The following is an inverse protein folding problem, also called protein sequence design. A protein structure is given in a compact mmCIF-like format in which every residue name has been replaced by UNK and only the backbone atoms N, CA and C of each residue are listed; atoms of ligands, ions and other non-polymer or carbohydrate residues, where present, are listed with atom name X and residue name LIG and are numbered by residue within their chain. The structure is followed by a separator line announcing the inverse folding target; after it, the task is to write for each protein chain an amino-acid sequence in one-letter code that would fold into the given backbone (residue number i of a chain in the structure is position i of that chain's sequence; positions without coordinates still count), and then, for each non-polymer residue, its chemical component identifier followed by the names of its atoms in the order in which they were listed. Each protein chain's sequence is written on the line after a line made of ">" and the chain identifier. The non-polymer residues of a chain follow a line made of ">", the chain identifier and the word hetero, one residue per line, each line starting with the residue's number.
data_IF_714407587939
#
_entry.id   IF_714407587939
#
_cell.length_a   1.000
_cell.length_b   1.000
_cell.length_c   1.000
_cell.angle_alpha   90.00
_cell.angle_beta   90.00
_cell.angle_gamma   90.00
#
_symmetry.space_group_name_H-M   'P 1'
#
loop_
_entity.id
_entity.type
_entity.pdbx_description
1 polymer ?
#
# COMPACT_ATOMS: atom_id res chain seq x y z
N UNK A 1 -4.19 27.68 11.82
CA UNK A 1 -4.00 28.11 10.20
C UNK A 1 -4.42 27.00 9.50
N UNK A 2 -6.49 27.29 9.76
CA UNK A 2 -7.25 26.05 8.00
C UNK A 2 -7.53 27.16 7.21
N UNK A 3 -7.58 27.02 6.30
CA UNK A 3 -8.69 27.51 5.31
C UNK A 3 -7.88 27.53 3.82
N UNK A 4 -7.38 26.38 3.57
CA UNK A 4 -6.58 25.65 2.00
C UNK A 4 -7.70 24.78 1.03
N UNK A 5 -8.60 24.11 2.07
CA UNK A 5 -9.69 23.19 1.79
C UNK A 5 -10.52 23.85 1.24
N UNK A 6 -11.48 24.84 1.94
CA UNK A 6 -12.64 24.38 1.64
C UNK A 6 -12.65 25.56 0.45
N UNK A 7 -12.04 26.33 -0.57
CA UNK A 7 -12.25 27.02 -1.18
C UNK A 7 -12.19 25.90 -2.63
N UNK A 8 -11.69 24.85 -2.55
CA UNK A 8 -11.86 23.79 -3.77
C UNK A 8 -12.96 23.58 -4.20
N UNK A 9 -14.03 23.32 -3.26
CA UNK A 9 -15.46 22.72 -3.88
C UNK A 9 -16.05 24.01 -4.60
N UNK A 10 -15.65 25.18 -4.91
CA UNK A 10 -16.60 26.28 -5.45
C UNK A 10 -16.44 25.87 -6.84
N UNK A 11 -15.32 25.47 -7.30
CA UNK A 11 -15.11 25.56 -8.68
C UNK A 11 -14.48 24.11 -9.27
N UNK A 12 -14.72 22.73 -8.44
CA UNK A 12 -14.65 21.52 -8.87
C UNK A 12 -16.35 20.98 -9.52
N UNK A 13 -15.84 20.52 -10.61
CA UNK A 13 -17.75 19.54 -10.71
C UNK A 13 -17.47 18.34 -9.60
N UNK A 14 -19.05 17.64 -9.08
CA UNK A 14 -19.26 16.47 -8.37
C UNK A 14 -19.22 15.13 -9.22
N UNK A 15 -18.86 15.74 -10.56
CA UNK A 15 -18.46 14.26 -11.61
C UNK A 15 -16.79 14.43 -11.38
N UNK A 16 -16.03 15.01 -11.29
CA UNK A 16 -14.55 15.38 -11.08
C UNK A 16 -14.16 15.23 -9.82
N UNK A 17 -14.97 15.53 -8.59
CA UNK A 17 -14.34 15.21 -7.66
C UNK A 17 -14.55 13.50 -7.48
N UNK A 18 -15.80 12.79 -7.88
CA UNK A 18 -16.22 11.57 -7.70
C UNK A 18 -15.17 10.61 -8.66
N UNK A 19 -14.54 10.99 -9.82
CA UNK A 19 -14.03 10.42 -10.27
C UNK A 19 -12.48 10.46 -10.01
N UNK A 20 -11.91 11.31 -9.07
CA UNK A 20 -10.55 11.23 -8.32
C UNK A 20 -10.76 10.61 -7.04
N UNK A 21 -11.87 10.60 -6.13
CA UNK A 21 -12.25 9.53 -5.11
C UNK A 21 -12.28 8.10 -6.05
N UNK A 22 -12.96 7.87 -6.81
CA UNK A 22 -12.72 6.22 -7.81
C UNK A 22 -11.24 5.66 -7.50
N UNK A 23 -10.28 6.94 -8.38
CA UNK A 23 -9.01 6.76 -8.59
C UNK A 23 -8.29 7.07 -7.40
N UNK A 24 -8.52 7.05 -5.81
CA UNK A 24 -8.09 6.88 -4.77
C UNK A 24 -8.04 5.83 -4.45
N UNK A 25 -9.33 5.38 -4.28
CA UNK A 25 -9.46 3.95 -3.68
C UNK A 25 -8.88 2.95 -4.48
N UNK A 26 -9.38 3.19 -6.19
CA UNK A 26 -8.51 2.26 -6.71
C UNK A 26 -7.49 1.76 -6.40
N UNK A 27 -6.30 3.06 -6.53
CA UNK A 27 -5.10 3.02 -5.74
C UNK A 27 -5.03 2.62 -4.46
N UNK A 28 -5.77 2.86 -3.42
CA UNK A 28 -5.45 2.29 -1.76
C UNK A 28 -5.87 0.78 -2.33
N UNK A 29 -6.80 -0.12 -2.93
CA UNK A 29 -7.01 -1.47 -3.22
C UNK A 29 -5.64 -2.06 -3.68
N UNK A 30 -5.22 -1.34 -4.71
CA UNK A 30 -4.26 -2.09 -5.02
C UNK A 30 -2.95 -1.88 -4.35
N UNK A 31 -2.58 -0.91 -3.98
CA UNK A 31 -1.14 -0.90 -3.08
C UNK A 31 -1.45 -1.70 -1.79
N UNK A 32 -2.70 -1.82 -0.95
CA UNK A 32 -3.06 -2.53 -0.24
C UNK A 32 -2.92 -4.13 -0.62
N UNK A 33 -3.39 -4.48 -1.48
CA UNK A 33 -3.02 -6.16 -2.61
C UNK A 33 -1.41 -6.22 -2.10
N UNK A 34 -0.76 -5.12 -3.27
CA UNK A 34 0.38 -5.30 -3.50
C UNK A 34 1.53 -5.61 -1.93
N UNK A 35 1.32 -4.69 -1.30
CA UNK A 35 1.67 -4.81 0.44
C UNK A 35 1.57 -6.22 0.96
N UNK A 36 0.67 -6.98 0.79
CA UNK A 36 0.61 -8.29 1.38
C UNK A 36 0.30 -9.24 0.78
N UNK A 37 0.82 -8.99 -0.80
CA UNK A 37 0.67 -9.96 -1.96
C UNK A 37 -0.05 -10.92 -2.37
N UNK A 38 -1.54 -10.20 -2.07
CA UNK A 38 -1.99 -10.40 -2.30
C UNK A 38 -2.84 -10.37 -3.65
N UNK A 39 -3.98 -12.08 -3.99
CA UNK A 39 -5.03 -11.66 -5.63
C UNK A 39 -6.55 -10.88 -4.96
N UNK A 40 -7.01 -10.16 -5.82
CA UNK A 40 -8.11 -10.30 -5.42
C UNK A 40 -9.26 -10.70 -4.88
N UNK A 41 -8.91 -12.14 -4.83
CA UNK A 41 -9.97 -13.31 -4.25
C UNK A 41 -9.61 -12.91 -2.47
N UNK A 42 -8.54 -12.57 -1.77
CA UNK A 42 -8.26 -12.45 -0.66
C UNK A 42 -9.47 -11.93 0.21
N UNK A 43 -9.79 -10.53 -0.33
CA UNK A 43 -10.72 -9.42 0.59
C UNK A 43 -11.97 -10.49 0.71
N UNK A 44 -12.33 -10.76 -0.72
CA UNK A 44 -14.33 -11.92 -0.45
C UNK A 44 -13.69 -13.07 0.35
N UNK A 45 -12.88 -13.99 0.17
CA UNK A 45 -12.63 -14.94 1.24
C UNK A 45 -12.48 -14.97 2.37
N UNK A 46 -12.24 -13.70 2.96
CA UNK A 46 -11.53 -13.19 4.09
C UNK A 46 -13.30 -12.75 4.94
N UNK A 47 -13.94 -11.84 3.80
CA UNK A 47 -15.31 -11.68 4.14
C UNK A 47 -16.39 -12.87 4.16
N UNK A 48 -16.14 -13.82 3.55
CA UNK A 48 -17.11 -15.03 3.55
C UNK A 48 -16.52 -15.68 4.44
N UNK A 49 -15.45 -16.29 4.66
CA UNK A 49 -14.75 -17.37 6.01
C UNK A 49 -15.28 -16.46 6.92
N UNK A 50 -15.37 -15.22 7.28
CA UNK A 50 -15.51 -14.61 8.92
C UNK A 50 -16.99 -13.89 9.10
N UNK A 51 -17.82 -13.66 8.04
CA UNK A 51 -19.64 -13.24 7.87
C UNK A 51 -19.20 -11.68 8.24
N UNK A 52 -17.95 -11.06 7.55
CA UNK A 52 -18.06 -9.71 7.36
C UNK A 52 -18.65 -9.01 6.62
N UNK A 53 -19.67 -9.33 6.11
CA UNK A 53 -20.44 -8.52 4.63
C UNK A 53 -20.13 -9.24 3.62
N UNK A 54 -20.55 -8.62 2.56
CA UNK A 54 -20.65 -9.32 1.02
C UNK A 54 -20.20 -8.31 -0.12
N UNK A 55 -18.83 -8.77 -0.21
CA UNK A 55 -17.91 -8.50 -1.20
C UNK A 55 -17.54 -9.53 -2.34
N UNK A 56 -17.85 -9.56 -3.57
CA UNK A 56 -17.48 -10.37 -4.85
C UNK A 56 -16.11 -9.95 -5.48
N UNK A 57 -15.59 -10.97 -5.78
CA UNK A 57 -14.17 -11.21 -6.64
C UNK A 57 -14.44 -10.01 -7.76
N UNK A 58 -15.35 -9.68 -8.61
CA UNK A 58 -15.83 -8.45 -9.98
C UNK A 58 -15.38 -7.20 -8.99
N UNK A 59 -16.36 -6.86 -7.91
CA UNK A 59 -16.44 -5.95 -7.17
C UNK A 59 -15.32 -5.74 -6.76
N UNK A 60 -14.11 -6.25 -6.33
CA UNK A 60 -12.38 -5.60 -5.68
C UNK A 60 -11.81 -5.70 -7.13
N UNK A 61 -12.14 -6.34 -7.86
CA UNK A 61 -11.05 -6.31 -9.38
C UNK A 61 -11.67 -4.75 -10.12
N UNK A 62 -12.66 -4.42 -9.77
CA UNK A 62 -13.80 -3.65 -10.44
C UNK A 62 -13.16 -2.17 -9.48
N UNK A 63 -13.12 -2.35 -8.04
CA UNK A 63 -12.30 -1.19 -7.29
C UNK A 63 -11.41 -0.76 -7.20
N UNK A 64 -10.03 -1.69 -7.82
CA UNK A 64 -8.83 -1.57 -7.82
C UNK A 64 -8.50 -1.44 -9.45
N UNK A 65 -9.70 -1.32 -10.21
CA UNK A 65 -9.08 -0.68 -11.79
C UNK A 65 -9.90 0.20 -11.47
N UNK A 66 -10.36 1.40 -10.55
CA UNK A 66 -11.36 2.09 -10.56
C UNK A 66 -12.98 2.21 -11.88
N UNK A 67 -13.26 0.88 -11.82
CA UNK A 67 -14.24 0.88 -12.80
C UNK A 67 -15.30 1.03 -12.14
N UNK A 68 -15.79 0.99 -11.20
CA UNK A 68 -16.80 0.21 -10.21
C UNK A 68 -17.48 1.52 -9.57
N UNK A 69 -18.52 2.14 -10.43
CA UNK A 69 -19.01 3.53 -10.23
C UNK A 69 -19.66 3.88 -8.59
N UNK A 70 -20.90 2.62 -8.76
CA UNK A 70 -21.78 2.57 -7.34
C UNK A 70 -21.58 1.38 -6.48
N UNK A 71 -20.42 1.47 -6.20
CA UNK A 71 -20.46 0.28 -4.77
C UNK A 71 -21.70 0.12 -3.84
N UNK A 72 -22.03 -0.91 -3.70
CA UNK A 72 -22.83 -0.59 -2.26
C UNK A 72 -22.19 -0.47 -0.87
N UNK A 73 -23.33 0.03 -0.13
CA UNK A 73 -22.98 -0.17 0.80
C UNK A 73 -21.80 -1.17 1.92
N UNK A 74 -22.50 -2.21 1.51
CA UNK A 74 -22.10 -3.34 2.01
C UNK A 74 -20.75 -3.91 1.86
N UNK A 75 -20.14 -3.24 0.23
CA UNK A 75 -18.65 -3.46 0.12
C UNK A 75 -17.97 -2.87 1.03
N UNK A 76 -18.08 -1.53 1.44
CA UNK A 76 -17.48 -0.61 2.21
C UNK A 76 -17.31 -1.42 4.15
N UNK A 77 -18.54 -1.91 4.44
CA UNK A 77 -18.53 -2.99 5.81
C UNK A 77 -17.79 -3.57 5.48
N UNK A 78 -17.77 -4.70 4.62
CA UNK A 78 -17.04 -5.83 4.45
C UNK A 78 -15.41 -5.06 4.82
N UNK A 79 -15.00 -4.57 3.63
CA UNK A 79 -13.50 -3.96 3.38
C UNK A 79 -12.84 -3.33 4.79
N UNK A 80 -13.95 -2.89 5.59
CA UNK A 80 -13.58 -2.13 6.83
C UNK A 80 -13.39 -3.23 8.28
N UNK A 81 -14.55 -4.21 8.22
CA UNK A 81 -14.35 -5.17 8.83
C UNK A 81 -13.51 -6.37 8.83
N UNK A 82 -12.67 -6.54 7.51
CA UNK A 82 -11.69 -7.31 7.06
C UNK A 82 -10.28 -6.17 7.74
N UNK A 83 -10.66 -5.33 7.46
CA UNK A 83 -9.44 -4.45 7.67
C UNK A 83 -9.33 -4.60 9.49
N UNK A 84 -10.29 -3.95 9.95
CA UNK A 84 -10.10 -4.02 11.79
C UNK A 84 -9.90 -5.66 11.79
N UNK A 85 -10.35 -6.86 11.68
CA UNK A 85 -9.62 -8.00 11.30
C UNK A 85 -7.83 -8.67 11.30
N UNK A 86 -7.46 -7.82 10.39
CA UNK A 86 -5.78 -7.24 10.19
C UNK A 86 -5.50 -6.91 11.15
N UNK A 87 -5.79 -6.17 11.25
CA UNK A 87 -5.66 -4.95 13.03
C UNK A 87 -5.56 -5.66 14.20
N UNK A 88 -6.61 -6.55 14.48
CA UNK A 88 -6.58 -6.92 15.32
C UNK A 88 -5.50 -8.56 15.78
N UNK A 89 -4.85 -8.91 14.51
CA UNK A 89 -4.01 -9.71 14.25
C UNK A 89 -4.62 -11.05 13.94
N UNK A 90 -3.93 -12.06 13.29
CA UNK A 90 -4.38 -13.40 12.79
C UNK A 90 -4.67 -14.13 14.31
N UNK A 91 -4.64 -14.12 15.45
CA UNK A 91 -4.11 -15.21 16.44
C UNK A 91 -6.11 -15.23 16.74
N UNK A 92 -6.66 -14.15 17.15
CA UNK A 92 -8.43 -14.72 17.23
C UNK A 92 -8.90 -15.31 16.29
N UNK A 93 -8.42 -15.36 14.76
CA UNK A 93 -9.15 -15.97 14.08
C UNK A 93 -8.58 -17.04 13.12
N UNK A 94 -7.25 -17.54 13.78
CA UNK A 94 -6.38 -18.40 13.01
C UNK A 94 -6.98 -20.28 13.01
N UNK A 95 -7.72 -20.29 14.14
CA UNK A 95 -8.27 -21.72 14.33
C UNK A 95 -9.32 -21.71 13.57
N UNK A 96 -10.28 -20.99 13.37
CA UNK A 96 -11.48 -21.35 12.63
C UNK A 96 -10.98 -20.93 10.82
N UNK A 97 -9.91 -19.79 10.48
CA UNK A 97 -9.59 -20.17 9.18
C UNK A 97 -9.18 -21.40 8.89
N UNK A 98 -7.96 -22.04 9.50
CA UNK A 98 -7.72 -23.07 9.48
C UNK A 98 -8.45 -24.42 9.47
N UNK A 99 -9.78 -24.32 10.20
CA UNK A 99 -11.15 -25.13 9.96
C UNK A 99 -11.68 -25.15 8.24
N UNK A 100 -12.28 -23.63 7.93
CA UNK A 100 -12.68 -23.46 7.13
C UNK A 100 -12.10 -22.79 5.32
N UNK A 101 -10.91 -22.36 5.69
CA UNK A 101 -10.11 -21.68 4.64
C UNK A 101 -8.89 -22.21 5.03
N UNK A 102 -8.31 -23.12 4.91
CA UNK A 102 -6.68 -23.23 5.06
C UNK A 102 -5.71 -22.43 4.05
N UNK A 103 -5.98 -22.37 3.09
CA UNK A 103 -5.18 -21.98 2.00
C UNK A 103 -5.11 -20.30 2.53
N UNK A 104 -6.51 -19.81 2.34
CA UNK A 104 -6.34 -18.25 2.91
C UNK A 104 -5.71 -17.87 4.20
N UNK A 105 -5.63 -18.83 5.58
CA UNK A 105 -4.75 -18.74 6.86
C UNK A 105 -3.24 -18.65 6.23
N UNK A 106 -2.62 -19.60 4.98
CA UNK A 106 -1.50 -19.43 4.38
C UNK A 106 -1.14 -17.98 3.69
N UNK A 107 -1.88 -17.60 3.05
CA UNK A 107 -2.16 -16.50 2.24
C UNK A 107 -1.26 -15.28 3.41
N UNK A 108 -2.66 -15.19 4.37
CA UNK A 108 -2.69 -14.53 5.47
C UNK A 108 -1.46 -14.13 6.80
N UNK A 109 -0.93 -15.12 6.31
CA UNK A 109 0.36 -15.65 7.32
C UNK A 109 1.89 -15.10 6.39
N UNK A 110 1.41 -15.07 4.91
CA UNK A 110 2.56 -14.46 4.29
C UNK A 110 2.41 -12.51 4.56
N UNK A 111 1.03 -12.34 4.76
CA UNK A 111 1.44 -10.82 4.58
C UNK A 111 -0.60 -10.39 5.21
N UNK A 112 -0.50 -9.93 6.07
CA UNK A 112 -2.02 -9.68 6.72
C UNK A 112 -1.77 -7.91 7.60
N UNK A 113 -1.07 -7.02 6.79
CA UNK A 113 -1.07 -5.48 7.21
C UNK A 113 -1.63 -4.58 7.13
N UNK A 114 -2.71 -4.39 7.78
CA UNK A 114 -4.14 -3.35 8.02
C UNK A 114 -3.68 -2.34 6.95
N UNK A 115 -4.95 -1.09 6.84
CA UNK A 115 -5.12 0.20 6.54
C UNK A 115 -5.02 0.69 7.54
N UNK A 116 -4.33 2.17 7.86
CA UNK A 116 -3.98 3.01 9.02
C UNK A 116 -4.20 4.12 8.30
N UNK A 117 -5.06 5.09 9.15
CA UNK A 117 -5.14 6.28 8.95
C UNK A 117 -3.80 6.83 9.99
N UNK A 118 -3.92 8.25 9.93
CA UNK A 118 -2.40 9.00 10.36
C UNK A 118 -2.22 9.41 11.93
N UNK A 119 -3.47 8.52 12.68
CA UNK A 119 -3.21 7.95 13.93
C UNK A 119 -3.15 6.65 14.25
N UNK A 120 -2.82 6.30 13.56
CA UNK A 120 -2.42 4.10 13.52
C UNK A 120 -3.94 3.66 14.20
N UNK A 121 -4.71 3.94 13.85
CA UNK A 121 -6.08 3.31 13.71
C UNK A 121 -6.68 3.07 12.16
N UNK A 122 -7.31 1.44 11.79
CA UNK A 122 -7.60 1.21 11.23
C UNK A 122 -9.17 1.84 10.85
N UNK A 123 -8.95 1.87 9.31
CA UNK A 123 -9.63 2.96 8.81
C UNK A 123 -11.17 1.84 8.56
N UNK A 124 -12.13 2.65 8.97
CA UNK A 124 -13.30 1.78 8.54
C UNK A 124 -14.13 1.87 7.18
N UNK A 125 -15.82 1.49 7.32
CA UNK A 125 -16.39 1.46 6.05
C UNK A 125 -16.50 3.08 6.11
N UNK A 126 -17.18 4.11 7.17
CA UNK A 126 -16.57 5.14 6.73
C UNK A 126 -16.04 5.90 6.22
N UNK A 127 -14.50 5.89 6.78
CA UNK A 127 -13.42 6.43 6.45
C UNK A 127 -13.28 5.85 4.41
N UNK A 128 -13.31 4.51 4.24
CA UNK A 128 -13.34 3.96 2.54
C UNK A 128 -14.35 4.47 1.83
N UNK A 129 -15.63 4.67 2.59
CA UNK A 129 -16.23 5.42 1.14
C UNK A 129 -16.06 6.68 1.28
N UNK A 130 -15.83 8.00 2.39
CA UNK A 130 -15.07 9.12 1.85
C UNK A 130 -14.27 9.42 1.45
N UNK A 131 -13.23 8.32 1.18
CA UNK A 131 -11.98 8.15 0.13
C UNK A 131 -12.50 7.97 -1.18
N UNK A 132 -13.70 7.25 -1.41
CA UNK A 132 -14.04 6.94 -2.94
C UNK A 132 -14.98 8.10 -3.09
N UNK A 133 -15.66 8.43 -2.37
CA UNK A 133 -16.49 9.70 -2.99
C UNK A 133 -15.38 11.15 -2.97
N UNK A 134 -14.22 10.78 -2.93
CA UNK A 134 -13.10 12.20 -2.91
C UNK A 134 -13.96 13.08 -1.68
N UNK A 135 -14.36 12.63 -0.50
CA UNK A 135 -13.92 13.76 0.57
C UNK A 135 -12.84 13.44 1.58
N UNK A 136 -12.74 12.60 1.51
CA UNK A 136 -10.93 11.96 2.14
C UNK A 136 -10.02 12.17 1.70
N UNK A 137 -8.82 12.74 1.83
CA UNK A 137 -7.64 12.37 0.81
C UNK A 137 -7.37 10.51 1.74
N UNK A 138 -6.03 10.10 0.77
CA UNK A 138 -5.53 8.77 0.80
C UNK A 138 -4.79 9.07 2.14
N UNK A 139 -4.69 7.44 3.01
CA UNK A 139 -3.91 7.78 4.61
C UNK A 139 -2.87 8.35 4.37
N UNK A 140 -1.51 8.62 5.06
CA UNK A 140 -0.27 9.15 5.19
C UNK A 140 0.39 7.19 4.44
N UNK A 141 1.20 7.41 3.43
CA UNK A 141 2.17 6.21 2.88
C UNK A 141 1.15 5.19 1.84
N UNK A 142 0.17 6.13 1.47
CA UNK A 142 -0.48 5.02 0.29
C UNK A 142 -0.78 6.16 -0.61
N UNK A 143 -0.25 7.47 -0.65
CA UNK A 143 -0.34 8.20 -1.77
C UNK A 143 0.90 9.02 -2.27
N UNK A 144 2.27 8.24 -2.87
CA UNK A 144 3.48 8.71 -2.86
C UNK A 144 3.28 9.70 -3.80
N UNK A 145 2.41 9.43 -4.95
CA UNK A 145 2.09 9.99 -6.23
C UNK A 145 3.08 10.14 -6.90
N UNK A 146 3.60 8.64 -6.85
CA UNK A 146 4.72 8.60 -7.78
C UNK A 146 4.50 8.14 -9.81
N UNK A 147 5.34 9.48 -10.04
CA UNK A 147 4.43 9.44 -11.58
C UNK A 147 5.48 8.27 -12.28
N UNK A 148 4.70 7.15 -13.48
CA UNK A 148 5.70 6.20 -14.16
C UNK A 148 7.26 6.45 -15.07
N UNK A 149 6.81 8.08 -15.37
CA UNK A 149 8.08 8.84 -15.60
C UNK A 149 9.31 8.95 -14.31
N UNK A 150 8.84 9.10 -13.03
CA UNK A 150 9.83 9.12 -12.35
C UNK A 150 10.79 7.79 -11.51
N UNK A 151 9.91 6.74 -12.03
CA UNK A 151 10.11 5.27 -11.46
C UNK A 151 11.17 4.42 -11.49
N UNK A 152 11.90 4.41 -12.29
CA UNK A 152 13.38 3.99 -12.86
C UNK A 152 14.33 4.70 -12.18
N UNK A 153 14.23 6.49 -12.02
CA UNK A 153 15.21 7.12 -11.76
C UNK A 153 15.27 6.76 -10.12
N UNK A 154 14.06 6.91 -9.66
CA UNK A 154 13.81 6.97 -8.09
C UNK A 154 13.73 5.25 -8.02
N UNK A 155 13.96 4.21 -8.26
CA UNK A 155 14.22 2.79 -8.22
C UNK A 155 15.98 2.92 -7.98
N UNK A 156 16.79 3.56 -8.88
CA UNK A 156 17.80 3.67 -9.49
C UNK A 156 18.77 4.47 -7.86
N UNK A 157 18.60 5.55 -7.28
CA UNK A 157 18.47 6.12 -6.20
C UNK A 157 18.09 5.52 -4.76
N UNK A 158 17.20 4.92 -4.56
CA UNK A 158 16.85 3.94 -3.82
C UNK A 158 17.89 2.81 -3.46
N UNK A 159 18.57 2.16 -4.78
CA UNK A 159 19.28 1.08 -4.37
C UNK A 159 20.32 1.94 -4.25
N UNK A 160 21.02 2.72 -4.75
CA UNK A 160 22.22 3.59 -4.09
C UNK A 160 22.09 3.62 -2.95
N UNK A 161 21.24 4.60 -2.30
CA UNK A 161 20.91 5.15 -1.48
C UNK A 161 21.24 3.99 -0.15
N UNK A 162 20.24 2.49 -0.16
CA UNK A 162 20.23 1.63 0.71
C UNK A 162 21.40 0.68 0.17
N UNK A 163 22.78 0.86 -0.84
CA UNK A 163 23.51 0.16 -0.78
C UNK A 163 24.69 1.14 -0.57
N UNK A 164 24.73 2.47 0.23
CA UNK A 164 25.59 3.43 0.26
C UNK A 164 26.41 3.59 -0.57
N UNK A 165 26.43 3.38 -2.29
CA UNK A 165 27.28 2.88 -3.15
C UNK A 165 27.83 2.11 -2.58
N UNK A 166 28.13 1.24 -2.44
CA UNK A 166 28.91 0.04 -2.51
C UNK A 166 28.02 -0.76 -3.20
N UNK A 167 28.94 -1.54 -3.96
CA UNK A 167 28.53 -2.92 -5.07
C UNK A 167 27.66 -3.81 -4.36
N UNK A 168 26.32 -4.01 -5.20
CA UNK A 168 25.09 -5.16 -4.58
C UNK A 168 25.72 -6.04 -4.36
N UNK A 169 27.14 -7.05 -4.77
CA UNK A 169 27.78 -7.96 -3.57
C UNK A 169 28.52 -7.55 -2.57
N UNK A 170 28.83 -6.23 -2.36
CA UNK A 170 29.50 -5.99 -0.88
C UNK A 170 28.51 -6.33 -0.02
N UNK A 171 27.18 -5.35 -0.18
CA UNK A 171 26.24 -4.95 0.68
C UNK A 171 24.96 -5.86 0.72
N UNK A 172 24.87 -6.90 -0.14
CA UNK A 172 23.39 -7.50 -0.35
C UNK A 172 23.10 -8.63 0.96
N UNK A 173 24.07 -8.47 1.43
CA UNK A 173 23.50 -10.07 2.71
C UNK A 173 23.21 -8.76 3.90
N UNK A 174 23.81 -7.67 3.80
CA UNK A 174 23.60 -6.75 5.08
C UNK A 174 21.98 -5.75 4.51
N UNK A 175 21.59 -5.16 3.30
CA UNK A 175 20.51 -4.83 2.89
C UNK A 175 19.19 -5.91 2.90
N UNK A 176 19.99 -6.70 2.36
CA UNK A 176 18.53 -8.48 2.53
C UNK A 176 17.93 -8.93 3.72
N UNK A 177 19.07 -8.79 4.73
CA UNK A 177 18.61 -8.72 6.41
C UNK A 177 17.81 -7.65 6.84
N UNK A 178 18.16 -6.02 6.16
CA UNK A 178 17.31 -4.93 6.77
C UNK A 178 16.13 -5.05 6.16
N UNK A 179 16.00 -5.49 4.69
CA UNK A 179 14.25 -5.60 4.38
C UNK A 179 13.32 -6.29 5.19
N UNK A 180 12.63 -5.70 5.47
CA UNK A 180 11.43 -6.55 6.43
C UNK A 180 10.41 -7.71 6.37
N UNK A 181 10.42 -7.51 4.85
CA UNK A 181 9.75 -8.47 3.82
C UNK A 181 9.57 -10.01 4.16
N UNK A 182 8.95 -10.64 4.23
CA UNK A 182 9.42 -12.37 4.30
C UNK A 182 8.84 -13.13 2.86
N UNK A 183 8.45 -12.36 1.72
CA UNK A 183 7.59 -13.25 0.68
C UNK A 183 8.76 -13.15 -0.14
N UNK A 184 9.31 -14.77 -0.94
CA UNK A 184 9.68 -14.96 -1.35
C UNK A 184 10.09 -13.89 -2.99
N UNK A 185 8.83 -14.09 -3.39
CA UNK A 185 8.52 -12.91 -4.79
C UNK A 185 8.84 -11.71 -4.93
N UNK A 186 8.85 -11.12 -3.38
CA UNK A 186 9.06 -9.65 -3.41
C UNK A 186 10.20 -9.60 -2.88
N UNK A 187 11.32 -10.14 -2.18
CA UNK A 187 12.39 -10.41 -2.01
C UNK A 187 13.49 -10.43 -3.24
N UNK A 188 12.91 -11.51 -4.01
CA UNK A 188 13.57 -11.69 -5.48
C UNK A 188 13.88 -10.19 -6.23
N UNK A 189 12.21 -9.42 -6.12
CA UNK A 189 11.79 -8.36 -7.27
C UNK A 189 13.14 -7.33 -6.57
N UNK A 190 12.58 -7.21 -5.23
CA UNK A 190 14.13 -6.07 -4.26
C UNK A 190 15.62 -6.51 -4.64
N UNK A 191 15.62 -8.04 -4.56
CA UNK A 191 17.09 -7.99 -4.90
C UNK A 191 17.75 -7.83 -6.42
N UNK A 192 16.56 -7.63 -7.83
CA UNK A 192 16.78 -7.88 -8.89
C UNK A 192 17.06 -6.17 -9.09
N UNK A 193 16.11 -5.20 -8.57
CA UNK A 193 16.29 -3.47 -8.35
C UNK A 193 17.32 -3.47 -7.82
N UNK A 194 17.93 -3.60 -6.33
CA UNK A 194 19.26 -3.23 -6.01
C UNK A 194 20.46 -3.77 -6.69
N UNK A 195 20.24 -5.17 -7.26
CA UNK A 195 21.26 -5.63 -8.24
C UNK A 195 21.21 -4.38 -9.67
N UNK A 196 20.10 -3.59 -9.90
CA UNK A 196 20.20 -2.40 -11.15
C UNK A 196 20.14 -3.42 -12.51
N UNK A 197 19.27 -4.87 -11.99
CA UNK A 197 18.68 -5.42 -13.58
C UNK A 197 17.20 -5.30 -13.74
N UNK A 198 16.36 -4.22 -12.94
CA UNK A 198 15.19 -4.17 -13.08
C UNK A 198 15.35 -2.82 -12.24
N UNK A 199 13.95 -2.05 -12.75
CA UNK A 199 13.03 -0.99 -12.09
C UNK A 199 11.85 -1.05 -11.32
N UNK A 200 11.29 -0.73 -10.54
CA UNK A 200 10.56 -1.08 -10.18
C UNK A 200 9.36 0.11 -10.75
N UNK A 201 7.97 -0.31 -11.13
CA UNK A 201 7.00 0.19 -11.96
C UNK A 201 6.75 1.18 -10.74
N UNK A 202 5.87 2.51 -11.27
CA UNK A 202 5.35 3.45 -9.87
C UNK A 202 4.06 2.51 -9.02
N UNK A 203 3.79 2.09 -8.94
CA UNK A 203 2.48 1.11 -8.52
C UNK A 203 3.18 0.19 -7.69
N UNK A 204 4.56 -0.45 -8.27
CA UNK A 204 5.40 -0.97 -7.31
C UNK A 204 6.02 -0.39 -6.33
N UNK A 205 6.35 0.62 -6.70
CA UNK A 205 7.36 1.53 -6.10
C UNK A 205 6.25 2.25 -4.66
N UNK A 206 5.46 2.51 -5.13
CA UNK A 206 3.97 3.04 -4.08
C UNK A 206 3.78 2.22 -3.42
N UNK A 207 3.31 0.84 -3.84
CA UNK A 207 3.50 -0.56 -2.47
C UNK A 207 4.38 -0.49 -1.84
N UNK A 208 5.42 -0.42 -2.33
CA UNK A 208 7.26 -0.95 -1.49
C UNK A 208 7.49 0.36 -0.65
N UNK A 209 7.47 1.57 -1.06
CA UNK A 209 8.30 2.57 -0.47
C UNK A 209 8.10 2.84 1.30
N UNK A 210 6.80 2.21 2.36
CA UNK A 210 7.02 2.06 3.06
C UNK A 210 8.01 0.87 3.71
N UNK A 211 8.13 -0.27 3.21
CA UNK A 211 9.57 -1.16 3.45
C UNK A 211 10.53 -0.84 2.97
N UNK A 212 10.56 0.27 1.97
CA UNK A 212 11.78 0.61 1.59
C UNK A 212 12.77 1.33 2.34
N UNK A 213 11.65 2.63 3.02
CA UNK A 213 11.79 3.15 3.79
C UNK A 213 12.28 2.45 5.44
N UNK A 214 11.45 2.01 5.84
CA UNK A 214 11.84 0.50 6.96
C UNK A 214 13.75 -0.03 7.10
N UNK A 215 13.46 -0.92 6.17
CA UNK A 215 14.98 -0.92 5.46
C UNK A 215 15.94 0.06 5.22
N UNK A 216 16.03 1.34 4.93
CA UNK A 216 16.58 2.51 4.95
C UNK A 216 16.97 2.66 6.73
N UNK A 217 16.08 3.36 7.46
CA UNK A 217 16.15 3.13 8.92
C UNK A 217 16.96 2.21 9.44
N UNK A 218 16.86 1.07 9.27
CA UNK A 218 17.54 -0.43 10.14
C UNK A 218 18.65 -0.27 9.52
N UNK A 219 18.87 0.22 8.73
CA UNK A 219 20.04 0.37 7.73
C UNK A 219 21.58 1.61 8.56
N UNK A 220 20.65 2.91 8.83
CA UNK A 220 20.94 3.92 9.11
C UNK A 220 21.09 3.88 10.63
N UNK A 221 20.33 3.44 11.17
CA UNK A 221 20.32 3.31 12.92
C UNK A 221 20.00 4.55 13.78
N UNK A 222 18.73 4.70 13.51
CA UNK A 222 17.68 5.81 14.25
C UNK A 222 18.43 7.56 13.53
N UNK A 223 17.18 8.51 13.17
CA UNK A 223 15.49 8.41 13.20
C UNK A 223 15.33 9.85 13.40
N UNK A 224 14.79 10.13 11.69
CA UNK A 224 14.09 11.91 12.11
C UNK A 224 14.09 12.40 10.77
N UNK A 225 14.01 11.71 9.48
CA UNK A 225 13.79 11.71 8.28
C UNK A 225 11.71 10.97 8.20
N UNK A 226 10.64 11.55 7.80
CA UNK A 226 9.50 11.29 7.65
C UNK A 226 9.56 10.56 5.91
N UNK A 227 9.03 9.36 6.31
CA UNK A 227 9.11 9.05 4.82
C UNK A 227 8.36 9.80 3.44
N UNK A 228 8.02 10.70 3.93
CA UNK A 228 7.69 11.87 2.72
C UNK A 228 9.02 12.89 2.74
N UNK A 229 9.64 13.28 3.59
CA UNK A 229 10.76 13.42 3.65
C UNK A 229 11.79 12.55 2.87
N UNK A 230 12.37 11.45 3.02
CA UNK A 230 13.00 10.23 2.32
C UNK A 230 12.59 10.18 1.16
N UNK A 231 11.38 10.42 0.34
CA UNK A 231 11.07 10.38 -0.71
C UNK A 231 11.39 11.88 -1.57
N UNK A 232 11.26 12.64 -0.76
CA UNK A 232 12.01 14.04 -1.43
C UNK A 232 12.51 14.26 -1.88
N UNK A 233 13.73 13.59 -1.02
CA UNK A 233 15.39 13.65 -0.95
C UNK A 233 15.61 12.99 -2.04
N UNK A 234 15.18 11.53 -2.03
CA UNK A 234 15.32 10.87 -3.46
C UNK A 234 14.91 11.46 -4.74
N UNK A 235 13.86 12.22 -4.52
CA UNK A 235 13.88 12.89 -5.64
C UNK A 235 14.34 14.08 -5.94
N UNK A 236 15.34 14.89 -5.04
CA UNK A 236 16.07 15.94 -5.35
C UNK A 236 17.53 15.32 -5.52
N UNK A 237 17.65 13.97 -5.45
CA UNK A 237 18.85 13.67 -6.10
C UNK A 237 18.96 13.04 -7.23
N UNK A 238 17.61 12.74 -7.83
CA UNK A 238 17.33 12.49 -9.32
C UNK A 238 17.12 13.45 -10.86
N UNK A 239 17.09 14.97 -9.46
CA UNK A 239 16.81 16.04 -10.79
C UNK A 239 18.79 16.35 -10.97
N UNK A 240 18.83 16.25 -12.38
CA UNK A 240 20.12 17.01 -12.91
C UNK A 240 20.19 18.47 -12.14
N UNK A 241 21.43 18.60 -11.74
CA UNK A 241 21.93 20.25 -11.23
C UNK A 241 22.39 21.17 -12.53
#
# INVERSE_FOLDING_TARGET
>A
MSNTNDADHVTRGYRDQLAEGRQAMAHLIHVWHERNGWSHKVLPALADALDLGRVHNSQISNLRNGKLASPGPEVFLALGQANAVLHAGLAPIQEHLAEVHPDLLKVLKDGSVPLLDARSNPLGAGALFEIFVGLASLPPGFDWRIAPQESALLSAAIADRLCRGQSWRQCRDLVMEAYPVSKTQRRERFAEVMAGMRDYSAEELDGEFLDLYATHLKLEGRQGLSAEAFLAELRASTQPG
#
